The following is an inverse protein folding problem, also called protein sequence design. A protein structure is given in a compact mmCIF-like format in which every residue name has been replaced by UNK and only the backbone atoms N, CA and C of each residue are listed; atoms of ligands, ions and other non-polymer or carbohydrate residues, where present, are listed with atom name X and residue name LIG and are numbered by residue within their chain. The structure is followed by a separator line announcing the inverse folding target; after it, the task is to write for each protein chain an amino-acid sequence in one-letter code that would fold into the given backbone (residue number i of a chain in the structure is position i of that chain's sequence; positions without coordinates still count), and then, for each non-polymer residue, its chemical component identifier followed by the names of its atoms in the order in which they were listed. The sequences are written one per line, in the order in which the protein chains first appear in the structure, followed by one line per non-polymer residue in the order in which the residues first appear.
data_IF_705503888008
#
_entry.id   IF_705503888008
#
_cell.length_a   1.000
_cell.length_b   1.000
_cell.length_c   1.000
_cell.angle_alpha   90.00
_cell.angle_beta   90.00
_cell.angle_gamma   90.00
#
_symmetry.space_group_name_H-M   'P 1'
#
loop_
_entity.id
_entity.type
_entity.pdbx_description
1 polymer ?
#
# COMPACT_ATOMS: atom_id res chain seq x y z
N UNK A 1 18.84 39.48 -16.35
CA UNK A 1 17.93 38.14 -16.30
C UNK A 1 17.67 37.68 -14.93
N UNK A 2 16.58 37.76 -14.37
CA UNK A 2 16.34 37.31 -12.59
C UNK A 2 16.34 35.81 -12.85
N UNK A 3 17.31 35.08 -12.31
CA UNK A 3 17.25 33.77 -12.00
C UNK A 3 15.84 33.55 -11.22
N UNK A 4 15.09 32.54 -11.74
CA UNK A 4 14.07 32.44 -11.00
C UNK A 4 14.45 31.57 -9.49
N UNK A 5 15.45 31.75 -8.50
CA UNK A 5 15.63 31.07 -7.33
C UNK A 5 14.25 30.49 -6.69
N UNK A 6 14.18 28.75 -6.91
CA UNK A 6 13.19 28.33 -6.61
C UNK A 6 13.15 28.20 -5.03
N UNK A 7 12.38 29.12 -4.44
CA UNK A 7 12.76 29.04 -2.89
C UNK A 7 12.34 28.05 -2.13
N UNK A 8 11.31 27.31 -2.57
CA UNK A 8 10.97 25.95 -2.19
C UNK A 8 12.10 24.75 -1.89
N UNK A 9 13.31 25.01 -2.24
CA UNK A 9 14.84 23.64 -1.94
C UNK A 9 15.38 24.58 -0.56
N UNK A 10 14.59 25.88 0.00
CA UNK A 10 15.21 25.92 1.20
C UNK A 10 14.33 25.94 2.25
N UNK A 11 12.91 26.07 1.97
CA UNK A 11 12.15 25.80 3.03
C UNK A 11 12.21 25.09 4.05
N UNK A 12 12.44 25.91 5.20
CA UNK A 12 12.36 24.89 6.90
C UNK A 12 11.30 23.96 6.97
N UNK A 13 10.53 24.06 5.88
CA UNK A 13 8.95 22.76 6.34
C UNK A 13 9.73 21.63 4.84
N UNK A 14 9.51 20.37 5.60
CA UNK A 14 9.64 19.32 4.78
C UNK A 14 8.25 18.70 4.65
N UNK A 15 8.28 18.28 3.02
CA UNK A 15 7.01 18.47 2.56
C UNK A 15 7.39 16.77 2.11
N UNK A 16 6.25 15.77 2.45
CA UNK A 16 6.56 14.77 2.18
C UNK A 16 4.66 14.20 1.29
N UNK A 17 5.27 13.64 -0.42
CA UNK A 17 4.06 13.36 -0.82
C UNK A 17 3.66 11.69 -0.98
N UNK A 18 2.67 11.46 -0.91
CA UNK A 18 2.82 10.17 -0.68
C UNK A 18 2.01 9.42 -2.36
N UNK A 19 2.13 9.76 -2.81
CA UNK A 19 2.11 9.10 -4.40
C UNK A 19 3.76 8.72 -4.53
N UNK A 20 4.70 9.64 -3.86
CA UNK A 20 5.79 9.18 -4.08
C UNK A 20 6.14 7.33 -3.92
N UNK A 21 5.08 7.03 -2.97
CA UNK A 21 5.19 5.37 -2.19
C UNK A 21 3.93 4.89 -2.98
N UNK A 22 3.67 5.65 -4.33
CA UNK A 22 2.56 4.30 -4.72
C UNK A 22 3.58 3.50 -5.70
N UNK A 23 2.86 2.30 -5.75
CA UNK A 23 3.07 1.59 -6.00
C UNK A 23 2.79 1.38 -7.79
N UNK A 24 3.17 1.31 -9.17
CA UNK A 24 2.51 1.41 -10.56
C UNK A 24 2.42 0.08 -10.85
N UNK A 25 2.73 -0.96 -10.55
CA UNK A 25 2.54 -2.57 -10.84
C UNK A 25 0.75 -2.69 -11.20
N UNK A 26 0.46 -3.41 -11.66
CA UNK A 26 -0.66 -4.02 -11.99
C UNK A 26 -1.73 -4.70 -10.81
N UNK A 27 -2.76 -4.35 -10.44
CA UNK A 27 -3.25 -5.06 -8.99
C UNK A 27 -4.13 -5.97 -9.82
N UNK A 28 -4.17 -7.15 -9.12
CA UNK A 28 -4.96 -8.85 -9.75
C UNK A 28 -5.54 -9.13 -8.50
N UNK A 29 -6.83 -9.34 -9.03
CA UNK A 29 -7.30 -10.37 -7.86
C UNK A 29 -7.37 -11.85 -8.31
N UNK A 30 -6.76 -12.41 -7.17
CA UNK A 30 -6.92 -14.01 -7.58
C UNK A 30 -8.06 -14.33 -6.49
N UNK A 31 -9.26 -14.68 -7.46
CA UNK A 31 -10.79 -14.95 -6.54
C UNK A 31 -10.45 -16.36 -6.62
N UNK A 32 -10.33 -17.07 -5.19
CA UNK A 32 -10.63 -18.48 -5.01
C UNK A 32 -12.33 -19.53 -5.84
N UNK A 33 -13.25 -18.31 -5.65
CA UNK A 33 -14.47 -18.49 -6.04
C UNK A 33 -14.33 -18.74 -7.08
N UNK A 34 -13.69 -18.51 -8.38
CA UNK A 34 -13.35 -19.19 -9.86
C UNK A 34 -12.99 -20.78 -9.88
N UNK A 35 -12.46 -20.93 -8.61
CA UNK A 35 -11.91 -22.79 -8.48
C UNK A 35 -12.89 -23.29 -7.92
N UNK A 36 -13.72 -23.01 -6.87
CA UNK A 36 -14.81 -23.42 -5.73
C UNK A 36 -15.76 -24.06 -6.64
N UNK A 37 -16.21 -25.39 -6.52
CA UNK A 37 -17.70 -26.28 -6.99
C UNK A 37 -18.71 -24.92 -7.03
N UNK A 38 -19.39 -24.89 -8.02
CA UNK A 38 -20.42 -24.16 -7.91
C UNK A 38 -19.92 -22.39 -7.27
N UNK A 39 -18.55 -22.16 -7.43
CA UNK A 39 -18.12 -20.83 -6.82
C UNK A 39 -18.52 -20.71 -5.11
N UNK A 40 -18.86 -21.80 -4.40
CA UNK A 40 -19.38 -22.00 -3.55
C UNK A 40 -18.71 -23.58 -2.15
N UNK A 41 -18.02 -24.36 -2.79
CA UNK A 41 -18.17 -25.67 -2.20
C UNK A 41 -16.44 -25.46 -2.60
N UNK A 42 -15.55 -25.84 -1.41
CA UNK A 42 -14.09 -26.08 -2.40
C UNK A 42 -14.13 -28.02 -2.21
N UNK A 43 -14.22 -28.54 -3.89
CA UNK A 43 -13.47 -30.09 -3.44
C UNK A 43 -12.38 -30.18 -3.90
N UNK A 44 -11.68 -30.80 -3.01
CA UNK A 44 -10.06 -30.77 -2.92
C UNK A 44 -8.99 -31.38 -4.07
N UNK A 45 -9.80 -32.40 -4.68
CA UNK A 45 -9.27 -32.71 -5.65
C UNK A 45 -9.17 -31.83 -6.97
N UNK A 46 -10.68 -31.27 -6.97
CA UNK A 46 -10.77 -30.63 -8.42
C UNK A 46 -10.01 -29.22 -8.28
N UNK A 47 -9.73 -28.46 -6.74
CA UNK A 47 -9.04 -27.28 -6.59
C UNK A 47 -7.99 -27.45 -6.71
N UNK A 48 -7.14 -28.48 -6.46
CA UNK A 48 -5.85 -28.75 -6.54
C UNK A 48 -5.22 -29.08 -7.94
N UNK A 49 -6.36 -29.77 -8.98
CA UNK A 49 -6.37 -30.16 -10.44
C UNK A 49 -5.98 -28.70 -11.00
N UNK A 50 -7.23 -27.42 -11.24
CA UNK A 50 -7.45 -26.41 -11.44
C UNK A 50 -5.87 -25.87 -10.88
N UNK A 51 -5.43 -25.49 -10.26
CA UNK A 51 -4.26 -24.60 -9.53
C UNK A 51 -3.01 -25.64 -9.97
N UNK A 52 -2.73 -26.54 -10.49
CA UNK A 52 -2.18 -26.88 -11.31
C UNK A 52 -1.98 -26.30 -12.76
N UNK A 53 -3.11 -26.27 -13.62
CA UNK A 53 -3.12 -25.72 -14.96
C UNK A 53 -3.34 -24.54 -15.13
N UNK A 54 -3.95 -24.06 -14.14
CA UNK A 54 -3.19 -22.35 -14.40
C UNK A 54 -2.12 -21.79 -14.40
N UNK A 55 -2.40 -20.97 -15.45
CA UNK A 55 -0.96 -20.43 -15.66
C UNK A 55 -0.38 -19.04 -14.96
N UNK A 56 0.21 -19.65 -14.20
CA UNK A 56 1.17 -18.48 -12.75
C UNK A 56 2.02 -17.35 -13.87
N UNK A 57 2.67 -17.82 -14.53
CA UNK A 57 3.78 -17.25 -15.50
C UNK A 57 2.78 -15.75 -15.74
N UNK A 58 1.57 -15.54 -16.45
CA UNK A 58 0.96 -14.55 -16.27
C UNK A 58 0.67 -13.40 -15.63
N UNK A 59 0.86 -13.86 -14.14
CA UNK A 59 0.63 -13.36 -12.47
C UNK A 59 1.77 -12.47 -12.29
N UNK A 60 3.22 -12.70 -13.22
CA UNK A 60 4.81 -12.09 -12.77
C UNK A 60 4.48 -10.56 -13.14
N UNK A 61 5.22 -10.22 -12.31
CA UNK A 61 5.41 -8.06 -12.48
C UNK A 61 4.12 -7.77 -12.10
N UNK A 62 3.12 -8.88 -11.67
CA UNK A 62 1.61 -8.10 -10.48
C UNK A 62 2.20 -8.44 -9.15
N UNK A 63 0.65 -7.28 -8.52
CA UNK A 63 0.64 -7.63 -7.84
C UNK A 63 -0.50 -8.10 -7.51
N UNK A 64 -1.02 -9.29 -6.34
CA UNK A 64 -2.12 -10.08 -6.29
C UNK A 64 -2.57 -10.26 -5.05
N UNK A 65 -4.21 -9.70 -4.91
CA UNK A 65 -4.94 -10.09 -3.91
C UNK A 65 -5.15 -11.39 -3.78
N UNK A 66 -5.23 -12.19 -2.91
CA UNK A 66 -5.93 -13.40 -2.96
C UNK A 66 -7.22 -13.48 -2.25
N UNK A 67 -8.58 -13.78 -2.98
CA UNK A 67 -9.70 -13.55 -1.97
C UNK A 67 -10.51 -14.32 -1.95
N UNK A 68 -11.78 -14.55 -1.45
CA UNK A 68 -13.32 -15.23 -1.93
C UNK A 68 -13.70 -13.95 -1.97
N UNK A 69 -14.82 -13.63 -3.06
CA UNK A 69 -15.68 -12.48 -2.96
C UNK A 69 -17.14 -13.24 -2.65
N UNK A 70 -17.36 -14.58 -2.95
CA UNK A 70 -18.69 -15.36 -2.50
C UNK A 70 -18.12 -15.62 -1.63
N UNK A 71 -19.93 -15.87 -0.41
CA UNK A 71 -20.15 -16.22 0.87
C UNK A 71 -20.09 -17.77 0.70
N UNK A 72 -18.57 -18.41 0.42
CA UNK A 72 -18.23 -19.82 0.59
C UNK A 72 -17.71 -19.75 1.86
N UNK A 73 -17.34 -20.88 2.27
CA UNK A 73 -16.87 -21.31 3.41
C UNK A 73 -15.67 -22.12 3.27
N UNK A 74 -14.58 -21.26 2.56
CA UNK A 74 -13.45 -21.99 2.32
C UNK A 74 -12.12 -22.18 3.32
N UNK A 75 -11.50 -23.36 3.63
CA UNK A 75 -10.51 -23.27 4.72
C UNK A 75 -9.35 -22.73 4.33
N UNK A 76 -8.92 -21.83 5.37
CA UNK A 76 -7.70 -21.08 5.18
C UNK A 76 -6.64 -21.69 4.50
N UNK A 77 -6.18 -23.36 4.31
CA UNK A 77 -5.05 -23.63 3.90
C UNK A 77 -5.01 -23.22 2.27
N UNK A 78 -6.43 -23.37 1.66
CA UNK A 78 -6.55 -22.73 0.33
C UNK A 78 -5.99 -21.58 -0.13
N UNK A 79 -6.34 -20.64 0.77
CA UNK A 79 -5.37 -19.27 0.54
C UNK A 79 -3.71 -19.47 0.02
N UNK A 80 -3.54 -20.08 1.53
CA UNK A 80 -1.97 -20.25 1.76
C UNK A 80 -1.68 -21.27 0.43
N UNK A 81 -2.38 -22.55 0.05
CA UNK A 81 -1.51 -22.83 -1.14
C UNK A 81 -1.71 -22.01 -2.16
N UNK A 82 -2.54 -21.19 -3.02
CA UNK A 82 -2.82 -20.58 -4.02
C UNK A 82 -1.08 -19.53 -3.56
N UNK A 83 -0.81 -18.64 -2.78
CA UNK A 83 0.56 -18.30 -2.14
C UNK A 83 1.59 -19.44 -2.03
N UNK A 84 1.68 -20.04 -2.13
CA UNK A 84 2.86 -21.03 -2.44
C UNK A 84 3.06 -21.30 -4.01
N UNK A 85 2.19 -21.10 -4.90
CA UNK A 85 2.24 -21.15 -6.45
C UNK A 85 2.48 -19.57 -6.60
N UNK A 86 1.98 -18.58 -6.10
CA UNK A 86 2.69 -17.22 -6.38
C UNK A 86 4.11 -16.95 -5.77
N UNK A 87 4.30 -17.54 -4.68
CA UNK A 87 5.81 -17.54 -4.18
C UNK A 87 7.07 -18.21 -4.91
N UNK A 88 6.57 -19.53 -5.60
CA UNK A 88 7.30 -20.17 -6.66
C UNK A 88 8.14 -19.12 -7.98
N UNK A 89 7.12 -17.98 -7.94
CA UNK A 89 6.77 -16.99 -9.37
C UNK A 89 7.43 -15.91 -8.96
N UNK A 90 7.96 -15.55 -7.48
CA UNK A 90 8.56 -14.18 -7.11
C UNK A 90 7.41 -13.50 -7.38
N UNK A 91 6.25 -13.51 -7.55
CA UNK A 91 4.86 -12.90 -7.28
C UNK A 91 4.85 -11.95 -6.17
N UNK A 92 4.95 -10.79 -5.50
CA UNK A 92 4.01 -9.97 -4.48
C UNK A 92 2.22 -10.05 -4.25
N UNK A 93 2.32 -10.74 -3.47
CA UNK A 93 0.61 -10.73 -2.69
C UNK A 93 0.51 -10.73 -1.59
N UNK A 94 -0.44 -11.11 -1.27
CA UNK A 94 -1.63 -10.74 0.21
C UNK A 94 -2.56 -11.48 -0.08
N UNK A 95 -2.87 -12.38 1.03
CA UNK A 95 -4.22 -12.40 1.44
C UNK A 95 -5.49 -11.99 2.44
N UNK A 96 -6.28 -11.40 1.06
CA UNK A 96 -7.40 -10.06 1.51
C UNK A 96 -7.47 -9.89 0.41
N UNK A 97 -8.33 -8.44 0.44
CA UNK A 97 -9.18 -7.77 -0.77
C UNK A 97 -7.86 -6.97 -1.25
N UNK A 98 -8.47 -5.89 -2.05
CA UNK A 98 -7.36 -4.78 -2.95
C UNK A 98 -7.36 -3.79 -1.74
N UNK A 99 -7.79 -3.66 -0.56
CA UNK A 99 -7.78 -2.96 0.23
C UNK A 99 -6.27 -3.10 1.32
N UNK A 100 -6.92 -4.34 1.43
CA UNK A 100 -5.51 -4.84 2.02
C UNK A 100 -4.39 -4.81 1.50
N UNK A 101 -4.10 -5.44 0.11
CA UNK A 101 -3.02 -5.36 -1.08
C UNK A 101 -2.76 -3.42 -0.76
N UNK A 102 -3.26 -2.79 -0.80
CA UNK A 102 -2.57 -1.31 -0.86
C UNK A 102 -1.97 -1.13 0.56
N UNK A 103 -2.84 -0.97 1.81
CA UNK A 103 -1.96 -0.78 2.66
C UNK A 103 -0.83 -1.41 3.10
N UNK A 104 -1.01 -3.24 2.43
CA UNK A 104 0.64 -3.72 2.67
C UNK A 104 1.80 -3.07 1.50
N UNK A 105 1.37 -2.68 0.54
CA UNK A 105 2.31 -1.97 -0.51
C UNK A 105 2.90 -0.64 0.06
N UNK A 106 1.76 0.27 1.07
CA UNK A 106 2.09 1.67 1.67
C UNK A 106 2.61 1.71 2.54
N UNK A 107 2.87 0.35 3.61
CA UNK A 107 3.85 -0.02 4.71
C UNK A 107 4.72 -0.50 4.56
N UNK A 108 5.07 -1.57 3.21
CA UNK A 108 6.12 -1.50 2.34
C UNK A 108 7.39 -0.34 2.44
N UNK A 109 6.81 0.85 1.74
CA UNK A 109 7.56 1.87 1.46
C UNK A 109 7.63 3.11 2.52
N UNK A 110 6.59 3.10 3.00
CA UNK A 110 6.86 4.20 4.08
C UNK A 110 7.57 3.84 5.54
N UNK A 111 8.23 2.12 5.75
CA UNK A 111 8.98 2.37 6.81
C UNK A 111 10.34 2.32 6.24
N UNK A 112 10.57 2.27 4.54
CA UNK A 112 12.02 2.86 4.22
C UNK A 112 12.38 4.63 4.40
N UNK A 113 11.24 5.12 4.85
CA UNK A 113 11.34 6.82 5.16
C UNK A 113 12.82 7.02 5.90
N UNK A 114 13.22 7.97 5.64
CA UNK A 114 14.53 8.16 6.30
C UNK A 114 14.08 9.32 7.02
N UNK A 115 13.68 9.02 8.65
CA UNK A 115 13.03 9.60 9.67
C UNK A 115 13.77 10.89 9.85
N UNK A 116 15.29 10.80 9.80
CA UNK A 116 16.40 11.81 10.09
C UNK A 116 16.45 13.16 9.29
N UNK A 117 15.63 13.23 8.02
CA UNK A 117 15.37 14.23 7.39
C UNK A 117 14.12 14.79 7.52
N UNK A 118 13.49 14.29 8.45
CA UNK A 118 12.34 15.39 9.20
C UNK A 118 12.75 15.86 10.82
N UNK A 119 13.49 15.28 11.68
CA UNK A 119 13.96 16.02 12.79
C UNK A 119 14.40 17.25 12.90
N UNK A 120 13.19 17.61 13.97
CA UNK A 120 12.83 18.82 14.79
C UNK A 120 12.09 19.64 13.26
N UNK A 121 11.83 19.35 12.36
CA UNK A 121 11.20 20.50 11.50
C UNK A 121 9.67 19.92 11.13
N UNK A 122 9.46 21.42 10.57
CA UNK A 122 7.83 21.42 10.25
C UNK A 122 7.30 20.20 9.35
N UNK A 123 6.39 19.56 9.34
CA UNK A 123 5.93 18.61 8.16
C UNK A 123 4.45 19.15 7.39
N UNK A 124 4.56 18.91 6.08
CA UNK A 124 3.81 19.11 5.32
C UNK A 124 2.97 17.73 4.85
N UNK A 125 2.30 16.85 5.45
CA UNK A 125 1.86 15.40 4.83
C UNK A 125 1.03 16.28 3.28
N UNK A 126 1.41 15.94 2.25
CA UNK A 126 0.51 16.34 0.42
C UNK A 126 -0.65 15.51 0.53
N UNK A 127 -1.75 15.48 0.28
CA UNK A 127 -2.96 15.40 0.44
C UNK A 127 -2.97 15.02 -1.85
N UNK A 128 -3.59 14.16 -1.71
CA UNK A 128 -3.42 13.25 -3.22
C UNK A 128 -4.32 13.24 -4.17
N UNK A 129 -4.36 13.59 -5.25
CA UNK A 129 -5.67 13.93 -6.25
C UNK A 129 -5.46 12.70 -7.67
N UNK A 130 -4.41 12.24 -7.89
CA UNK A 130 -4.02 11.66 -9.40
C UNK A 130 -3.88 9.98 -8.62
N UNK A 131 -3.97 9.76 -7.62
CA UNK A 131 -3.31 8.19 -7.49
C UNK A 131 -4.18 7.63 -5.78
N UNK A 132 -5.01 6.27 -5.69
CA UNK A 132 -5.90 6.07 -4.73
C UNK A 132 -4.85 5.97 -3.36
N UNK A 133 -4.34 6.75 -2.78
CA UNK A 133 -3.72 7.01 -1.75
C UNK A 133 -4.74 6.34 -0.21
N UNK A 134 -4.13 5.11 0.24
CA UNK A 134 -5.27 4.51 1.17
C UNK A 134 -5.34 5.61 2.68
N UNK A 135 -6.79 5.80 3.54
CA UNK A 135 -6.17 6.31 4.39
C UNK A 135 -5.40 6.16 5.70
N UNK A 136 -5.46 4.84 5.84
CA UNK A 136 -3.93 3.79 6.33
C UNK A 136 -2.46 4.16 5.81
N UNK A 137 -2.31 5.29 5.23
CA UNK A 137 -1.01 5.41 4.47
C UNK A 137 -0.76 7.18 4.97
N UNK A 138 -2.02 7.79 5.13
CA UNK A 138 -1.96 8.94 6.05
C UNK A 138 -1.50 8.80 7.34
N UNK A 139 -2.77 8.15 7.88
CA UNK A 139 -2.09 7.72 9.57
C UNK A 139 -0.62 7.36 9.93
N UNK A 140 -0.62 6.05 9.22
CA UNK A 140 1.29 5.83 9.13
C UNK A 140 2.50 6.56 9.03
N UNK A 141 2.03 7.52 7.54
CA UNK A 141 3.24 8.46 7.89
C UNK A 141 2.93 9.31 9.31
N UNK A 142 2.35 9.71 9.96
CA UNK A 142 1.59 10.65 10.80
C UNK A 142 2.34 10.27 11.94
N UNK A 143 1.89 8.47 12.27
CA UNK A 143 2.82 7.92 13.35
C UNK A 143 4.05 7.82 13.13
N UNK A 144 4.83 7.68 11.74
CA UNK A 144 6.20 7.58 12.00
C UNK A 144 6.57 8.86 12.20
N UNK A 145 6.90 10.00 11.89
CA UNK A 145 6.75 10.95 11.67
C UNK A 145 6.47 12.18 13.29
N UNK A 146 5.84 11.89 13.24
CA UNK A 146 5.53 12.75 15.03
C UNK A 146 6.27 12.68 15.91
N UNK A 147 6.85 11.63 16.19
CA UNK A 147 7.97 11.19 17.77
C UNK A 147 8.98 12.36 17.39
N UNK A 148 9.23 12.73 16.07
CA UNK A 148 10.67 13.66 15.44
C UNK A 148 10.31 14.85 15.48
N UNK A 149 9.22 15.17 14.47
CA UNK A 149 8.34 16.01 14.24
C UNK A 149 8.55 17.73 14.94
N UNK A 150 8.33 18.79 14.41
CA UNK A 150 8.23 20.08 15.34
C UNK A 150 6.72 20.29 15.56
N UNK A 151 6.03 20.01 13.99
CA UNK A 151 4.87 20.26 13.46
C UNK A 151 4.54 19.18 12.47
N UNK A 152 3.21 19.00 12.33
CA UNK A 152 2.49 18.29 11.36
C UNK A 152 1.21 18.86 10.72
N UNK A 153 1.23 18.88 9.77
CA UNK A 153 0.01 19.91 8.82
C UNK A 153 -0.41 18.99 7.51
N UNK A 154 -1.50 18.93 7.06
CA UNK A 154 -1.89 18.23 5.96
C UNK A 154 -2.68 18.99 5.11
N UNK A 155 -2.21 18.70 3.86
CA UNK A 155 -2.87 19.87 2.84
C UNK A 155 -1.44 20.37 1.43
N UNK A 156 -2.11 20.95 0.97
CA UNK A 156 -0.72 22.16 -0.19
C UNK A 156 -0.14 23.12 0.64
N UNK A 157 1.06 23.37 0.20
CA UNK A 157 2.18 24.08 1.19
C UNK A 157 1.57 25.68 1.14
N UNK A 158 0.61 25.70 0.07
CA UNK A 158 -0.31 27.07 0.48
C UNK A 158 -1.85 27.15 1.20
N UNK A 159 -2.19 25.81 1.51
CA UNK A 159 -3.24 25.95 2.29
C UNK A 159 -3.40 24.67 3.29
N UNK A 160 -2.85 24.74 3.84
CA UNK A 160 -2.76 23.32 5.41
C UNK A 160 -3.68 23.65 6.16
N UNK A 161 -4.20 21.99 6.78
CA UNK A 161 -4.65 22.39 8.65
C UNK A 161 -3.51 21.59 9.01
N UNK A 162 -3.70 22.53 10.10
CA UNK A 162 -2.69 22.12 11.66
C UNK A 162 -3.15 20.81 11.92
N UNK A 163 -2.23 20.23 12.37
CA UNK A 163 -2.36 18.64 12.46
C UNK A 163 -2.13 18.20 14.42
N UNK A 164 -0.31 18.61 14.66
CA UNK A 164 0.39 18.24 15.42
C UNK A 164 1.04 19.53 15.45
N UNK A 165 1.94 19.51 17.12
CA UNK A 165 2.94 20.37 17.00
C UNK A 165 3.30 19.98 18.62
N UNK A 166 4.84 19.71 18.21
CA UNK A 166 5.44 18.97 19.38
C UNK A 166 5.31 20.44 20.82
N UNK A 167 4.97 19.50 21.78
CA UNK A 167 4.94 20.56 23.29
C UNK A 167 6.51 20.91 23.33
N UNK A 168 6.60 22.64 24.07
CA UNK A 168 7.93 23.18 24.54
C UNK A 168 8.05 21.97 25.65
N UNK A 169 9.48 21.20 24.90
CA UNK A 169 10.43 20.85 26.07
C UNK A 169 10.99 22.22 26.85
#
# INVERSE_FOLDING_TARGET
MSEIINRVANSPIATIDLENFYRKENRVIFDLKDFLFQGLVLKEKEFRAALKEFDWSSLVGKLVAITCTEDAIVPNWAFILVGTYLGKHDVEYVVGDLMALEQFLFEKELVKIDIASFQDRPIVIKGCSKFPVPLYAYGRVTSLLQPYAKSIMYGEPCSTVPLYKAGKK
#
